data_IF_667928383513
#
_entry.id   IF_667928383513
#
_cell.length_a   1.000
_cell.length_b   1.000
_cell.length_c   1.000
_cell.angle_alpha   90.00
_cell.angle_beta   90.00
_cell.angle_gamma   90.00
#
_symmetry.space_group_name_H-M   'P 1'
#
loop_
_entity.id
_entity.type
_entity.pdbx_description
1 polymer ?
#
# COMPACT_ATOMS: atom_id res chain seq x y z
N UNK A 1 3.69 20.61 -47.70
CA UNK A 1 3.82 20.99 -46.56
C UNK A 1 2.42 20.47 -46.40
N UNK A 2 2.83 19.03 -45.12
CA UNK A 2 1.86 18.07 -44.72
C UNK A 2 1.47 19.02 -43.04
N UNK A 3 0.34 19.12 -42.62
CA UNK A 3 -0.47 19.37 -41.69
C UNK A 3 -0.19 17.85 -40.80
N UNK A 4 0.73 17.80 -39.44
CA UNK A 4 0.13 17.10 -38.74
C UNK A 4 -0.46 17.20 -37.99
N UNK A 5 -2.10 16.13 -38.02
CA UNK A 5 -3.14 16.26 -36.80
C UNK A 5 -2.90 15.41 -35.90
N UNK A 6 -2.70 16.18 -34.92
CA UNK A 6 -2.42 15.30 -33.32
C UNK A 6 -3.48 14.40 -32.59
N UNK A 7 -4.59 14.08 -33.39
CA UNK A 7 -5.51 13.73 -32.91
C UNK A 7 -5.57 11.85 -33.27
N UNK A 8 -4.82 11.71 -33.73
CA UNK A 8 -4.75 9.89 -34.08
C UNK A 8 -4.14 8.78 -32.29
N UNK A 9 -3.46 9.99 -31.84
CA UNK A 9 -2.94 8.82 -30.39
C UNK A 9 -4.08 8.62 -29.01
N UNK A 10 -4.88 9.97 -28.92
CA UNK A 10 -5.91 10.01 -27.98
C UNK A 10 -6.86 9.24 -27.97
N UNK A 11 -7.49 8.83 -29.51
CA UNK A 11 -8.35 8.05 -29.69
C UNK A 11 -8.47 6.17 -29.84
N UNK A 12 -6.84 6.03 -29.96
CA UNK A 12 -6.23 4.63 -29.62
C UNK A 12 -6.75 4.02 -28.27
N UNK A 13 -5.94 4.53 -27.75
CA UNK A 13 -5.89 4.41 -25.99
C UNK A 13 -7.14 4.65 -25.50
N UNK A 14 -8.13 6.06 -25.46
CA UNK A 14 -9.26 5.51 -25.07
C UNK A 14 -10.02 4.76 -25.37
N UNK A 15 -9.83 4.22 -26.83
CA UNK A 15 -11.16 2.69 -26.95
C UNK A 15 -10.59 1.75 -26.56
N UNK A 16 -8.93 1.22 -26.12
CA UNK A 16 -8.68 0.50 -25.61
C UNK A 16 -8.86 0.31 -24.01
N UNK A 17 -9.08 1.40 -22.98
CA UNK A 17 -9.33 1.31 -21.92
C UNK A 17 -10.82 1.49 -21.70
N UNK A 18 -11.34 1.73 -22.89
CA UNK A 18 -12.86 1.95 -22.48
C UNK A 18 -13.37 0.28 -22.98
N UNK A 19 -12.88 -0.49 -23.89
CA UNK A 19 -13.01 -2.22 -24.51
C UNK A 19 -12.16 -2.78 -23.11
N UNK A 20 -11.60 -2.73 -22.24
CA UNK A 20 -11.12 -3.25 -21.50
C UNK A 20 -11.45 -2.85 -19.45
N UNK A 21 -11.98 -1.69 -19.74
CA UNK A 21 -13.53 -1.46 -18.62
C UNK A 21 -15.08 -2.21 -19.20
N UNK A 22 -15.36 -2.54 -20.25
CA UNK A 22 -16.14 -3.03 -21.07
C UNK A 22 -16.18 -4.62 -20.27
N UNK A 23 -15.10 -5.15 -20.31
CA UNK A 23 -14.57 -6.45 -20.32
C UNK A 23 -14.46 -7.13 -18.94
N UNK A 24 -14.27 -6.09 -17.93
CA UNK A 24 -13.41 -6.37 -16.41
C UNK A 24 -14.32 -5.26 -15.76
N UNK A 25 -15.66 -4.06 -16.05
CA UNK A 25 -15.89 -3.00 -15.43
C UNK A 25 -17.09 -3.92 -14.68
N UNK A 26 -17.73 -5.18 -15.61
CA UNK A 26 -18.97 -5.94 -15.14
C UNK A 26 -18.97 -6.79 -13.93
N UNK A 27 -17.78 -7.22 -13.46
CA UNK A 27 -17.89 -7.85 -12.24
C UNK A 27 -16.46 -7.15 -11.26
N UNK A 28 -17.45 -5.89 -10.58
CA UNK A 28 -17.19 -6.16 -8.99
C UNK A 28 -17.39 -7.45 -8.70
N UNK A 29 -16.06 -7.96 -7.75
CA UNK A 29 -15.96 -9.48 -7.33
C UNK A 29 -17.36 -9.50 -6.12
N UNK A 30 -18.79 -9.47 -6.40
CA UNK A 30 -19.58 -9.61 -5.83
C UNK A 30 -19.27 -11.06 -5.37
N UNK A 31 -18.61 -11.87 -4.84
CA UNK A 31 -18.86 -13.12 -3.67
C UNK A 31 -20.29 -13.43 -3.57
N UNK A 32 -20.67 -14.65 -3.36
CA UNK A 32 -22.15 -15.13 -3.11
C UNK A 32 -22.55 -14.38 -1.91
N UNK A 33 -23.88 -14.00 -2.32
CA UNK A 33 -24.80 -12.96 -1.10
C UNK A 33 -24.20 -13.04 0.05
N UNK A 34 -23.17 -12.29 0.67
CA UNK A 34 -23.11 -12.50 2.15
C UNK A 34 -23.69 -11.52 2.65
N UNK A 35 -24.66 -12.13 3.35
CA UNK A 35 -26.08 -11.36 4.55
C UNK A 35 -24.88 -11.31 5.06
N UNK A 36 -23.88 -10.03 5.46
CA UNK A 36 -23.48 -9.45 6.64
C UNK A 36 -22.83 -7.71 6.43
N UNK A 37 -22.31 -7.35 7.38
CA UNK A 37 -21.42 -6.18 7.37
C UNK A 37 -20.65 -5.76 6.22
N UNK A 38 -20.72 -5.23 5.55
CA UNK A 38 -20.59 -4.81 4.26
C UNK A 38 -19.99 -3.29 4.78
N UNK A 39 -18.17 -3.19 4.07
CA UNK A 39 -17.22 -1.99 4.18
C UNK A 39 -17.10 -1.68 2.83
N UNK A 40 -17.40 -0.42 3.13
CA UNK A 40 -16.88 0.60 1.70
C UNK A 40 -15.93 1.33 1.84
N UNK A 41 -15.28 1.87 0.85
CA UNK A 41 -13.76 2.29 0.74
C UNK A 41 -13.59 3.67 2.20
N UNK A 42 -14.93 4.32 2.70
CA UNK A 42 -14.79 5.56 4.12
C UNK A 42 -14.23 4.42 4.94
N UNK A 43 -15.06 3.27 5.08
CA UNK A 43 -15.01 1.86 6.42
C UNK A 43 -13.56 1.77 6.50
N UNK A 44 -13.31 1.55 5.46
CA UNK A 44 -11.57 0.63 5.47
C UNK A 44 -10.35 1.80 5.55
N UNK A 45 -10.76 2.74 5.17
CA UNK A 45 -9.40 4.13 5.95
C UNK A 45 -9.60 4.21 6.83
N UNK A 46 -11.04 4.21 7.60
CA UNK A 46 -11.17 4.63 8.88
C UNK A 46 -9.95 3.75 9.84
N UNK A 47 -10.37 2.38 9.21
CA UNK A 47 -9.59 0.73 9.68
C UNK A 47 -8.35 1.22 9.05
N UNK A 48 -7.54 2.01 8.47
CA UNK A 48 -6.67 2.36 8.47
C UNK A 48 -5.82 3.30 8.98
N UNK A 49 -6.55 4.46 9.65
CA UNK A 49 -6.11 5.51 10.40
C UNK A 49 -6.01 4.72 12.01
N UNK A 50 -6.46 4.10 12.13
CA UNK A 50 -7.21 3.48 13.22
C UNK A 50 -5.52 2.48 13.70
N UNK A 51 -6.00 1.62 12.74
CA UNK A 51 -4.45 0.29 12.44
C UNK A 51 -2.81 1.30 12.52
N UNK A 52 -3.04 1.80 11.82
CA UNK A 52 -1.64 2.93 11.68
C UNK A 52 -1.20 3.60 13.20
N UNK A 53 -2.21 4.40 13.62
CA UNK A 53 -2.09 4.91 14.95
C UNK A 53 -1.20 3.76 15.98
N UNK A 54 -2.21 2.49 16.09
CA UNK A 54 -1.38 1.39 16.93
C UNK A 54 -0.67 1.33 16.51
N UNK A 55 0.18 0.95 15.37
CA UNK A 55 1.59 0.40 15.20
C UNK A 55 1.69 1.70 15.95
N UNK A 56 2.09 2.88 15.30
CA UNK A 56 2.93 3.87 15.92
C UNK A 56 3.05 4.19 17.12
N UNK A 57 2.34 3.95 17.88
CA UNK A 57 2.05 4.01 19.38
C UNK A 57 3.00 2.68 20.00
N UNK A 58 2.74 1.27 19.06
CA UNK A 58 3.21 0.08 19.78
C UNK A 58 4.72 0.24 19.10
N UNK A 59 4.91 0.87 17.83
CA UNK A 59 6.87 1.11 17.95
C UNK A 59 7.18 2.47 18.70
N UNK A 60 6.89 3.00 19.19
CA UNK A 60 7.23 4.49 19.97
C UNK A 60 6.92 4.81 21.22
N UNK A 61 5.88 3.76 21.89
CA UNK A 61 5.64 4.00 23.62
C UNK A 61 5.62 2.83 24.07
N UNK A 62 5.48 1.76 23.41
CA UNK A 62 5.22 0.08 23.66
C UNK A 62 5.76 -0.87 22.91
N UNK A 63 7.01 -0.73 22.47
CA UNK A 63 7.51 -1.52 22.32
C UNK A 63 8.01 -2.79 22.38
N UNK A 64 7.54 -3.41 23.30
CA UNK A 64 7.27 -4.62 23.88
C UNK A 64 5.97 -5.31 23.47
N UNK A 65 5.00 -4.46 23.09
CA UNK A 65 3.45 -5.03 23.03
C UNK A 65 3.49 -5.44 21.80
N UNK A 66 4.21 -6.54 21.19
CA UNK A 66 3.98 -6.50 19.92
C UNK A 66 2.78 -6.78 19.04
N UNK A 67 1.75 -7.29 20.02
CA UNK A 67 0.08 -7.36 19.76
C UNK A 67 -0.22 -6.07 19.04
N UNK A 68 -0.01 -4.68 19.57
CA UNK A 68 -0.33 -3.43 18.85
C UNK A 68 0.59 -3.63 17.33
N UNK A 69 1.57 -3.86 17.39
CA UNK A 69 2.51 -4.24 15.84
C UNK A 69 1.66 -4.36 14.91
N UNK A 70 1.45 -5.69 15.64
CA UNK A 70 0.53 -6.45 14.63
C UNK A 70 -0.37 -6.16 14.14
N UNK A 71 -1.76 -6.13 15.18
CA UNK A 71 -2.62 -5.45 14.70
C UNK A 71 -2.73 -3.98 13.69
N UNK A 72 -1.59 -3.21 13.86
CA UNK A 72 -1.18 -2.05 13.00
C UNK A 72 -0.57 -2.61 11.52
N UNK A 73 -0.02 -3.66 11.56
CA UNK A 73 0.13 -4.49 10.25
C UNK A 73 -1.10 -4.93 9.03
N UNK A 74 -2.44 -4.71 9.74
CA UNK A 74 -3.74 -4.43 8.58
C UNK A 74 -3.89 -3.15 8.17
N UNK A 75 -2.77 -2.17 8.27
CA UNK A 75 -2.62 -0.36 7.11
C UNK A 75 -2.28 -1.33 6.07
N UNK A 76 -1.84 -1.74 5.94
CA UNK A 76 -0.66 -1.59 5.08
C UNK A 76 -1.21 -2.52 3.54
N UNK A 77 -1.51 -3.63 3.63
CA UNK A 77 -2.90 -3.96 2.67
C UNK A 77 -3.66 -3.44 2.09
N UNK A 78 -4.74 -2.97 3.30
CA UNK A 78 -5.59 -2.34 3.14
C UNK A 78 -5.26 -0.86 2.22
N UNK A 79 -4.47 0.35 2.10
CA UNK A 79 -4.21 1.35 1.81
C UNK A 79 -3.63 0.22 0.39
N UNK A 80 -2.28 -0.27 0.27
CA UNK A 80 -2.34 -1.20 -1.01
C UNK A 80 -3.36 -1.35 -1.90
N UNK A 81 -4.47 -2.01 -1.71
CA UNK A 81 -5.79 -2.17 -1.64
C UNK A 81 -6.65 -1.01 -2.59
N UNK A 82 -6.65 -0.68 -1.66
CA UNK A 82 -7.46 1.18 -1.98
C UNK A 82 -6.57 2.01 -3.36
N UNK A 83 -5.36 1.89 -2.89
CA UNK A 83 -4.27 2.32 -3.92
C UNK A 83 -4.63 1.81 -5.70
N UNK A 84 -4.70 0.57 -5.66
CA UNK A 84 -5.23 -0.17 -6.84
C UNK A 84 -6.63 -0.19 -7.47
N UNK A 85 -7.37 -0.02 -6.54
CA UNK A 85 -8.74 -0.07 -6.57
C UNK A 85 -9.09 1.81 -7.45
N UNK A 86 -8.48 2.52 -6.65
CA UNK A 86 -8.17 4.07 -6.85
C UNK A 86 -8.02 4.25 -8.51
N UNK A 87 -6.39 3.00 -8.64
CA UNK A 87 -5.97 3.37 -10.19
C UNK A 87 -6.92 3.12 -11.17
N UNK A 88 -7.55 1.88 -11.06
CA UNK A 88 -8.75 1.53 -11.95
C UNK A 88 -9.68 2.52 -11.92
N UNK A 89 -9.90 3.00 -11.19
CA UNK A 89 -11.02 4.16 -11.13
C UNK A 89 -10.38 5.48 -11.53
N UNK A 90 -9.74 6.10 -11.36
CA UNK A 90 -9.31 6.97 -11.70
C UNK A 90 -9.13 7.37 -13.53
N UNK A 91 -9.86 8.57 -13.56
CA UNK A 91 -9.55 9.21 -15.39
C UNK A 91 -8.39 9.83 -15.55
N UNK A 92 -7.87 10.23 -14.60
CA UNK A 92 -6.69 11.47 -14.68
C UNK A 92 -5.33 10.98 -13.50
N UNK A 93 -4.36 10.19 -14.26
CA UNK A 93 -3.60 9.14 -13.08
C UNK A 93 -2.42 10.21 -12.79
N UNK A 94 -1.85 11.46 -13.72
CA UNK A 94 -0.90 12.22 -13.49
C UNK A 94 -1.78 13.45 -12.09
N UNK A 95 -2.81 13.70 -12.14
CA UNK A 95 -3.27 14.28 -10.67
C UNK A 95 -3.37 13.23 -9.80
N UNK A 96 -3.22 12.07 -9.91
CA UNK A 96 -3.38 10.97 -8.59
C UNK A 96 -1.51 10.74 -8.09
N UNK A 97 -0.91 10.40 -9.20
CA UNK A 97 0.74 10.80 -9.00
C UNK A 97 1.08 12.03 -8.77
N UNK A 98 0.83 13.24 -9.20
CA UNK A 98 1.07 14.18 -8.35
C UNK A 98 1.16 14.53 -7.19
N UNK A 99 -0.70 13.90 -6.73
CA UNK A 99 -1.11 14.07 -5.58
C UNK A 99 -0.51 13.64 -4.26
N UNK A 100 0.14 12.06 -4.88
CA UNK A 100 0.77 11.29 -3.59
C UNK A 100 2.24 12.06 -3.44
N UNK A 101 2.78 12.46 -4.98
CA UNK A 101 4.39 13.12 -4.55
C UNK A 101 4.42 14.49 -3.33
N UNK A 102 3.25 15.00 -3.71
CA UNK A 102 2.93 16.57 -2.96
C UNK A 102 2.80 15.82 -1.52
N UNK A 103 2.04 15.06 -0.98
CA UNK A 103 2.32 14.99 0.67
C UNK A 103 3.34 14.06 0.99
N UNK A 104 3.89 12.92 0.04
CA UNK A 104 5.03 12.46 0.18
C UNK A 104 6.35 13.59 0.84
N UNK A 105 6.43 14.78 -0.22
CA UNK A 105 7.25 15.63 0.12
C UNK A 105 6.86 16.61 1.38
N UNK A 106 5.85 16.71 1.53
CA UNK A 106 5.23 17.61 3.04
C UNK A 106 5.05 16.90 4.07
N UNK A 107 5.08 15.29 4.00
CA UNK A 107 4.76 14.53 5.12
C UNK A 107 6.10 14.05 5.41
N UNK A 108 7.41 14.50 4.32
CA UNK A 108 8.60 13.49 4.91
C UNK A 108 9.63 13.89 5.98
N UNK A 109 9.43 15.62 6.13
CA UNK A 109 10.03 16.35 6.97
C UNK A 109 9.60 15.72 8.52
N UNK A 110 8.10 15.91 9.22
CA UNK A 110 7.60 15.15 10.02
C UNK A 110 7.99 13.48 10.75
N UNK A 111 7.54 12.74 8.94
CA UNK A 111 8.00 11.58 9.44
C UNK A 111 9.44 11.16 9.98
N UNK A 112 10.77 12.21 9.28
CA UNK A 112 12.08 12.42 10.19
C UNK A 112 12.25 12.61 11.14
N UNK A 113 10.94 13.62 11.94
CA UNK A 113 11.26 13.51 13.73
C UNK A 113 10.91 12.41 14.01
N UNK A 114 10.70 11.22 13.39
CA UNK A 114 10.15 10.47 14.66
C UNK A 114 10.84 9.09 13.89
N UNK A 115 11.42 8.73 12.58
CA UNK A 115 11.88 7.98 12.16
C UNK A 115 12.63 8.34 11.19
N UNK A 116 13.88 8.89 11.83
CA UNK A 116 15.20 9.25 11.59
C UNK A 116 15.68 8.72 10.11
N UNK A 117 15.54 7.64 9.58
CA UNK A 117 15.69 6.99 8.75
C UNK A 117 14.38 6.58 7.69
N UNK A 118 15.15 6.52 6.49
CA UNK A 118 13.73 5.82 5.04
C UNK A 118 13.00 7.28 4.50
N UNK A 119 12.42 6.80 3.82
CA UNK A 119 11.05 7.58 3.31
C UNK A 119 10.12 7.06 3.59
N UNK A 120 8.73 7.98 3.47
CA UNK A 120 7.68 7.70 4.67
C UNK A 120 6.78 6.72 3.28
N UNK A 121 5.75 6.53 3.76
CA UNK A 121 4.55 5.25 3.34
C UNK A 121 3.81 6.34 1.57
N UNK A 122 3.85 7.22 2.00
CA UNK A 122 2.98 8.03 0.55
C UNK A 122 4.93 7.39 -0.76
N UNK A 123 6.06 7.38 -0.48
CA UNK A 123 6.42 7.01 -1.43
C UNK A 123 6.35 5.62 -1.90
N UNK A 124 6.21 4.48 -0.82
CA UNK A 124 5.74 2.85 -1.44
C UNK A 124 4.73 2.90 -2.27
N UNK A 125 3.67 4.34 -2.48
CA UNK A 125 2.56 4.42 -2.78
C UNK A 125 2.79 4.46 -4.19
N UNK A 126 3.56 6.00 -3.98
CA UNK A 126 4.06 6.56 -5.22
C UNK A 126 4.60 5.56 -6.23
N UNK A 127 5.72 4.60 -5.89
CA UNK A 127 6.37 4.29 -6.56
C UNK A 127 5.88 2.32 -6.65
N UNK A 128 4.79 2.32 -6.24
CA UNK A 128 3.80 1.04 -6.77
C UNK A 128 2.99 1.32 -7.56
N UNK A 129 2.49 3.07 -7.66
CA UNK A 129 1.61 3.51 -8.58
C UNK A 129 2.29 3.63 -9.96
N UNK A 130 3.43 4.19 -9.71
CA UNK A 130 4.68 4.36 -11.06
C UNK A 130 4.71 2.83 -11.66
N UNK A 131 5.21 1.82 -10.63
CA UNK A 131 4.92 0.31 -11.16
C UNK A 131 3.85 -0.09 -12.35
N UNK A 132 2.72 0.07 -11.40
CA UNK A 132 1.71 -0.14 -12.24
C UNK A 132 1.43 0.10 -13.37
N UNK A 133 1.54 1.83 -13.65
CA UNK A 133 1.55 2.29 -14.88
C UNK A 133 2.63 1.82 -15.91
N UNK A 134 3.63 1.44 -15.55
CA UNK A 134 4.42 0.99 -16.18
C UNK A 134 4.52 -0.65 -16.92
N UNK A 135 3.67 -1.59 -16.38
CA UNK A 135 3.45 -2.91 -16.00
C UNK A 135 2.26 -2.79 -17.22
N UNK A 136 1.50 -1.74 -16.66
CA UNK A 136 0.45 -1.97 -18.01
C UNK A 136 0.94 -1.63 -19.90
N UNK A 137 2.41 -1.38 -20.05
CA UNK A 137 2.94 -0.31 -21.32
C UNK A 137 3.41 -1.74 -21.69
N UNK A 138 3.98 -2.76 -20.66
CA UNK A 138 4.67 -3.79 -21.22
C UNK A 138 4.20 -5.32 -21.59
N UNK A 139 4.41 -5.53 -22.83
CA UNK A 139 4.31 -7.04 -23.53
C UNK A 139 4.04 -8.07 -23.02
N UNK A 140 5.16 -7.88 -22.48
CA UNK A 140 6.23 -9.22 -22.57
C UNK A 140 6.19 -9.63 -20.69
N UNK A 141 6.03 -10.63 -20.19
CA UNK A 141 5.84 -11.51 -18.69
C UNK A 141 7.15 -11.27 -18.38
N UNK A 142 8.06 -11.50 -19.28
CA UNK A 142 9.43 -11.69 -18.54
C UNK A 142 10.16 -10.39 -17.94
N UNK A 143 9.68 -9.29 -18.98
CA UNK A 143 10.03 -7.65 -19.28
C UNK A 143 9.03 -7.38 -17.66
N UNK A 144 8.14 -7.99 -17.55
CA UNK A 144 7.11 -7.35 -16.34
C UNK A 144 7.66 -7.96 -15.13
N UNK A 145 7.88 -8.97 -15.07
CA UNK A 145 8.68 -10.10 -13.58
C UNK A 145 9.92 -9.08 -13.51
N UNK A 146 10.99 -9.12 -14.63
CA UNK A 146 12.82 -8.31 -14.22
C UNK A 146 12.15 -6.53 -13.59
N UNK A 147 11.00 -5.93 -14.25
CA UNK A 147 10.79 -4.58 -13.66
C UNK A 147 10.13 -4.86 -12.33
N UNK A 148 9.32 -5.48 -11.94
CA UNK A 148 8.57 -5.83 -10.71
C UNK A 148 9.81 -5.92 -9.78
N UNK A 149 10.86 -7.09 -10.05
CA UNK A 149 11.64 -7.39 -8.87
C UNK A 149 12.55 -6.32 -9.23
N UNK A 150 13.31 -5.31 -9.68
CA UNK A 150 14.29 -4.72 -10.01
C UNK A 150 13.60 -3.54 -9.04
N UNK A 151 12.61 -2.93 -9.31
CA UNK A 151 11.61 -2.18 -8.14
C UNK A 151 11.49 -2.97 -6.81
N UNK A 152 11.18 -3.88 -6.54
CA UNK A 152 11.59 -4.46 -4.92
C UNK A 152 13.17 -4.29 -5.05
N UNK A 153 13.93 -4.94 -5.49
CA UNK A 153 14.88 -4.73 -4.84
C UNK A 153 15.51 -3.57 -4.54
N UNK A 154 15.22 -2.60 -5.75
CA UNK A 154 15.64 -0.74 -5.77
C UNK A 154 15.09 -0.22 -4.22
N UNK A 155 13.57 -0.83 -3.90
CA UNK A 155 12.87 -0.59 -2.78
C UNK A 155 13.72 -0.52 -1.94
N UNK A 156 14.53 -2.08 -1.54
CA UNK A 156 15.03 -2.21 -0.24
C UNK A 156 16.18 -1.32 -0.24
N UNK A 157 17.16 -0.35 -0.91
CA UNK A 157 18.18 -0.13 -1.03
C UNK A 157 17.56 1.51 -1.00
N UNK A 158 16.59 1.76 -1.34
CA UNK A 158 15.86 3.27 -0.97
C UNK A 158 15.89 3.26 0.34
N UNK A 159 15.36 2.68 1.04
CA UNK A 159 15.35 2.52 2.89
C UNK A 159 13.41 2.78 2.56
N UNK A 160 12.82 2.33 1.45
CA UNK A 160 11.51 2.59 1.66
C UNK A 160 10.69 2.24 2.84
N UNK A 161 9.38 2.94 3.33
CA UNK A 161 8.68 2.70 4.79
C UNK A 161 9.07 0.66 4.92
N UNK A 162 8.32 0.68 4.12
CA UNK A 162 7.60 -1.17 3.92
C UNK A 162 8.70 -1.37 2.72
N UNK A 163 9.58 -1.05 2.41
CA UNK A 163 10.80 -1.73 1.52
C UNK A 163 10.16 -2.45 0.26
N UNK A 164 10.55 -3.73 0.04
CA UNK A 164 10.09 -3.89 -1.01
C UNK A 164 8.64 -4.90 -0.83
N UNK A 165 7.59 -5.02 0.09
CA UNK A 165 6.68 -5.75 0.49
C UNK A 165 5.90 -5.06 0.08
N UNK A 166 5.95 -2.70 0.58
CA UNK A 166 4.80 -2.62 -0.17
C UNK A 166 4.49 -2.13 -1.52
N UNK A 167 5.41 -2.76 -2.15
CA UNK A 167 5.61 -2.52 -3.47
C UNK A 167 5.29 -3.98 -4.35
N UNK A 168 5.33 -4.62 -3.71
CA UNK A 168 4.73 -6.00 -4.03
C UNK A 168 3.27 -6.36 -3.62
N UNK A 169 2.95 -5.93 -2.56
CA UNK A 169 1.86 -6.12 -2.17
C UNK A 169 0.86 -5.10 -3.12
N UNK A 170 1.01 -4.21 -3.44
CA UNK A 170 0.65 -3.36 -4.71
C UNK A 170 0.12 -3.96 -5.99
N UNK A 171 1.69 -4.72 -6.56
CA UNK A 171 1.10 -5.61 -7.43
C UNK A 171 0.38 -6.86 -7.37
N UNK A 172 0.68 -7.34 -6.26
CA UNK A 172 -0.50 -8.96 -6.04
C UNK A 172 -1.92 -8.08 -6.38
N UNK A 173 -2.16 -6.85 -5.35
CA UNK A 173 -3.40 -7.05 -5.88
C UNK A 173 -4.48 -6.28 -6.80
N UNK A 174 -3.11 -6.44 -7.98
CA UNK A 174 -3.03 -5.19 -9.10
C UNK A 174 -3.52 -7.12 -10.51
N UNK A 175 -2.51 -8.01 -10.27
CA UNK A 175 -2.33 -8.66 -10.68
C UNK A 175 -3.83 -9.69 -10.14
N UNK A 176 -4.15 -10.13 -8.87
CA UNK A 176 -5.01 -11.31 -8.59
C UNK A 176 -6.80 -10.26 -8.66
N UNK A 177 -7.00 -8.70 -8.62
CA UNK A 177 -7.68 -8.14 -9.20
C UNK A 177 -9.21 -9.26 -9.77
N UNK A 178 -10.36 -8.82 -8.64
CA UNK A 178 -11.23 -9.55 -9.14
C UNK A 178 -11.56 -11.03 -8.71
N UNK A 179 -10.39 -11.43 -8.20
CA UNK A 179 -10.23 -12.93 -7.81
C UNK A 179 -9.88 -13.42 -6.15
N UNK A 180 -10.65 -13.06 -5.14
CA UNK A 180 -10.22 -12.98 -3.80
C UNK A 180 -9.52 -14.29 -3.60
N UNK A 181 -9.57 -15.40 -3.88
CA UNK A 181 -9.19 -16.75 -3.77
C UNK A 181 -7.69 -16.57 -4.30
N UNK A 182 -7.38 -15.71 -5.13
CA UNK A 182 -5.61 -15.97 -5.76
C UNK A 182 -5.29 -14.68 -5.01
N UNK A 183 -5.73 -13.52 -4.49
CA UNK A 183 -5.48 -12.61 -3.68
C UNK A 183 -5.24 -13.50 -2.32
N UNK A 184 -5.62 -13.98 -1.50
CA UNK A 184 -5.46 -15.06 -0.21
C UNK A 184 -4.17 -15.47 -0.72
N UNK A 185 -4.17 -16.37 -1.72
CA UNK A 185 -2.89 -17.18 -1.86
C UNK A 185 -1.76 -16.63 -1.98
N UNK A 186 -1.63 -15.35 -3.08
CA UNK A 186 -0.14 -14.61 -3.34
C UNK A 186 -0.01 -14.00 -2.66
N UNK A 187 -0.82 -13.24 -1.91
CA UNK A 187 -0.94 -12.65 -0.32
C UNK A 187 0.12 -13.50 0.59
N UNK A 188 -0.36 -14.56 1.25
CA UNK A 188 0.03 -15.57 1.82
C UNK A 188 1.55 -16.27 1.22
N UNK A 189 1.88 -16.32 0.39
CA UNK A 189 2.76 -16.72 -0.41
C UNK A 189 3.88 -16.22 -0.28
N UNK A 190 3.36 -14.52 -0.74
CA UNK A 190 4.86 -13.70 -0.85
C UNK A 190 4.71 -13.21 0.95
N UNK A 191 4.16 -13.38 2.03
CA UNK A 191 4.33 -12.74 3.21
C UNK A 191 4.82 -14.10 4.21
N UNK A 192 5.12 -15.23 3.64
CA UNK A 192 5.37 -16.33 3.97
C UNK A 192 6.91 -16.64 2.80
N UNK A 193 7.32 -16.25 2.12
CA UNK A 193 8.87 -16.42 1.36
C UNK A 193 9.17 -14.95 2.05
N UNK A 194 8.55 -14.12 2.28
CA UNK A 194 9.36 -13.11 3.05
C UNK A 194 10.15 -13.01 4.28
N UNK A 195 9.35 -13.87 5.21
CA UNK A 195 8.97 -14.77 6.63
C UNK A 195 10.49 -15.43 6.67
N UNK A 196 10.67 -16.77 5.75
CA UNK A 196 11.55 -17.47 5.59
C UNK A 196 12.39 -16.56 4.75
N UNK A 197 12.82 -15.91 3.88
CA UNK A 197 13.98 -14.86 3.60
C UNK A 197 14.90 -14.55 4.69
N UNK A 198 14.16 -13.68 5.48
CA UNK A 198 14.51 -13.32 6.54
C UNK A 198 14.88 -14.18 8.28
N UNK A 199 14.13 -15.29 8.33
CA UNK A 199 14.95 -16.05 8.90
C UNK A 199 15.61 -16.41 8.29
N UNK A 200 16.04 -16.98 7.13
CA UNK A 200 17.67 -17.52 6.46
C UNK A 200 18.34 -16.50 7.36
N UNK A 201 18.17 -15.21 7.07
CA UNK A 201 19.45 -14.28 7.06
C UNK A 201 19.47 -14.05 8.82
N UNK A 202 18.27 -13.90 9.15
CA UNK A 202 18.84 -13.73 10.57
C UNK A 202 19.67 -15.30 11.43
N UNK A 203 19.55 -15.98 10.75
CA UNK A 203 20.41 -17.46 11.37
C UNK A 203 21.47 -17.28 10.77
N UNK A 204 22.21 -16.68 9.83
CA UNK A 204 23.21 -16.78 9.40
C UNK A 204 24.04 -14.96 9.69
N UNK A 205 23.18 -13.94 9.92
CA UNK A 205 24.39 -12.67 10.49
C UNK A 205 23.64 -12.82 12.22
N UNK A 206 23.45 -13.62 12.55
CA UNK A 206 22.54 -13.94 14.59
C UNK A 206 22.07 -12.62 14.64
N UNK A 207 21.35 -11.48 14.00
CA UNK A 207 20.44 -11.02 14.36
C UNK A 207 18.74 -10.94 14.38
N UNK A 208 18.18 -11.41 15.55
CA UNK A 208 17.33 -12.11 15.72
C UNK A 208 16.59 -11.04 15.40
N UNK A 209 16.34 -9.59 15.11
CA UNK A 209 15.30 -8.55 15.09
C UNK A 209 15.12 -8.66 13.79
N UNK A 210 15.94 -9.18 12.63
CA UNK A 210 15.21 -9.52 11.12
C UNK A 210 13.83 -10.43 11.06
N UNK A 211 14.11 -11.39 11.91
CA UNK A 211 13.09 -12.37 11.81
C UNK A 211 11.75 -12.05 13.04
N UNK A 212 12.05 -10.90 14.23
CA UNK A 212 11.08 -11.10 14.46
C UNK A 212 9.89 -9.65 13.80
N UNK A 213 10.72 -8.85 13.13
CA UNK A 213 9.63 -8.01 12.48
C UNK A 213 9.19 -8.50 11.00
N UNK A 214 9.48 -9.36 10.27
CA UNK A 214 8.97 -10.28 9.70
C UNK A 214 8.08 -11.01 9.75
N UNK A 215 7.99 -11.70 11.04
CA UNK A 215 6.65 -12.69 11.47
C UNK A 215 6.03 -11.77 12.04
N UNK A 216 5.71 -10.64 12.58
CA UNK A 216 5.16 -9.66 12.76
C UNK A 216 4.16 -9.04 11.39
N UNK A 217 4.98 -9.15 10.26
CA UNK A 217 4.69 -8.60 8.90
C UNK A 217 3.35 -9.41 8.82
N UNK A 218 3.07 -10.77 9.07
CA UNK A 218 2.16 -11.97 8.77
C UNK A 218 0.92 -11.57 9.35
N UNK A 219 0.65 -10.26 10.48
CA UNK A 219 -0.34 -9.58 10.85
C UNK A 219 -1.09 -8.78 10.01
N UNK A 220 -0.69 -8.90 8.34
CA UNK A 220 -0.62 -7.93 7.01
C UNK A 220 -1.96 -9.19 6.57
N UNK A 221 -2.27 -10.22 6.97
CA UNK A 221 -3.00 -11.94 6.27
C UNK A 221 -4.58 -11.07 7.36
N UNK A 222 -4.46 -10.51 8.37
CA UNK A 222 -6.16 -9.90 9.41
C UNK A 222 -6.65 -9.23 8.24
N UNK A 223 -6.10 -8.58 7.14
CA UNK A 223 -6.73 -7.67 6.53
C UNK A 223 -7.50 -8.30 5.32
N UNK A 224 -7.48 -9.42 5.00
CA UNK A 224 -8.01 -10.22 4.37
C UNK A 224 -9.45 -10.47 4.68
N UNK A 225 -10.37 -11.01 5.93
CA UNK A 225 -11.23 -10.72 6.22
C UNK A 225 -12.30 -9.17 5.88
N UNK A 226 -11.40 -8.51 6.06
CA UNK A 226 -12.17 -6.96 5.61
C UNK A 226 -11.89 -6.86 4.52
N UNK A 227 -10.90 -6.93 3.55
CA UNK A 227 -10.90 -6.92 2.13
C UNK A 227 -12.19 -7.92 1.10
N UNK A 228 -12.55 -9.06 2.31
CA UNK A 228 -13.72 -9.55 1.57
C UNK A 228 -14.86 -9.01 1.96
N UNK A 229 -15.34 -8.29 2.59
CA UNK A 229 -16.49 -7.59 3.03
C UNK A 229 -16.31 -6.45 2.29
N UNK A 230 -15.47 -6.35 1.61
CA UNK A 230 -15.64 -4.47 0.46
C UNK A 230 -16.35 -4.72 -0.36
N UNK A 231 -17.60 -3.74 -0.54
CA UNK A 231 -18.59 -3.88 -1.42
C UNK A 231 -18.17 -3.30 -2.63
N UNK A 232 -17.22 -2.81 -2.87
CA UNK A 232 -16.74 -1.53 -4.55
C UNK A 232 -17.28 -0.59 -4.21
N UNK A 233 -17.63 0.09 -3.12
CA UNK A 233 -18.51 1.35 -3.09
C UNK A 233 -17.45 2.26 -2.26
N UNK A 234 -17.35 3.62 -2.68
CA UNK A 234 -16.70 4.77 -2.35
C UNK A 234 -16.80 5.17 -1.26
N UNK A 235 -17.97 5.55 -0.70
CA UNK A 235 -18.69 5.88 0.49
C UNK A 235 -18.51 7.41 0.51
N UNK A 236 -18.17 7.70 2.44
CA UNK A 236 -18.17 9.02 2.08
C UNK A 236 -16.65 9.84 1.56
N UNK A 237 -16.40 10.66 1.04
CA UNK A 237 -15.27 11.62 0.24
C UNK A 237 -14.49 12.28 1.72
N UNK A 238 -13.42 11.07 2.15
CA UNK A 238 -12.39 11.66 3.48
C UNK A 238 -10.60 11.87 2.24
N UNK A 239 -11.33 11.90 1.19
CA UNK A 239 -9.17 11.90 0.71
C UNK A 239 -8.69 12.89 1.65
N UNK A 240 -9.31 14.16 1.94
CA UNK A 240 -8.27 15.12 2.54
C UNK A 240 -8.10 15.14 3.83
N UNK A 241 -9.01 14.07 5.05
CA UNK A 241 -8.68 13.73 6.31
C UNK A 241 -7.76 12.91 6.17
N UNK A 242 -7.55 11.89 5.38
CA UNK A 242 -6.33 10.71 4.92
C UNK A 242 -5.12 11.55 4.82
N UNK A 243 -4.77 12.17 3.83
CA UNK A 243 -3.78 12.97 3.60
C UNK A 243 -3.10 13.96 4.63
N UNK A 244 -4.07 14.71 5.54
CA UNK A 244 -3.58 15.62 6.64
C UNK A 244 -3.40 14.52 7.73
N UNK A 245 -4.30 13.61 7.95
CA UNK A 245 -4.05 12.99 9.20
C UNK A 245 -2.59 12.42 9.34
N UNK A 246 -2.04 11.96 8.40
CA UNK A 246 -0.62 10.88 8.12
C UNK A 246 0.58 12.45 9.02
N UNK A 247 1.00 13.17 8.63
CA UNK A 247 1.90 14.48 9.10
C UNK A 247 1.00 14.77 10.68
N UNK A 248 -0.13 14.82 10.50
CA UNK A 248 -0.72 15.51 11.72
C UNK A 248 -0.60 14.02 13.16
N UNK A 249 -0.79 12.91 12.97
CA UNK A 249 -0.89 12.01 14.00
C UNK A 249 0.68 11.97 13.96
N UNK A 250 1.65 11.63 13.40
CA UNK A 250 3.34 11.95 13.77
C UNK A 250 3.68 12.96 14.79
N UNK A 251 3.14 14.19 14.04
CA UNK A 251 3.55 15.70 15.10
C UNK A 251 3.04 15.14 16.32
N UNK A 252 1.89 14.57 16.71
CA UNK A 252 0.82 14.81 18.47
C UNK A 252 1.80 13.39 18.89
N UNK A 253 2.21 12.26 18.38
CA UNK A 253 3.00 11.28 18.57
C UNK A 253 4.30 11.65 19.55
N UNK A 254 4.99 12.37 17.95
CA UNK A 254 6.72 13.19 18.62
C UNK A 254 6.20 14.20 19.97
N UNK A 255 5.10 14.96 19.64
CA UNK A 255 5.22 15.89 20.92
C UNK A 255 5.03 14.78 22.24
N UNK A 256 4.33 13.87 22.00
CA UNK A 256 3.63 13.07 23.19
C UNK A 256 4.67 12.09 23.71
N UNK A 257 5.92 11.57 23.01
CA UNK A 257 7.48 11.07 23.22
C UNK A 257 7.78 11.97 24.08
N UNK A 258 8.13 13.50 23.39
CA UNK A 258 8.74 14.93 24.28
C UNK A 258 8.27 14.84 26.00
N UNK A 259 7.25 15.18 25.54
CA UNK A 259 6.83 14.64 27.35
C UNK A 259 6.66 14.08 27.90
N UNK A 260 6.52 12.86 28.13
CA UNK A 260 7.37 11.75 28.58
C UNK A 260 8.42 11.73 28.53
N UNK A 261 9.31 11.95 28.04
CA UNK A 261 10.68 12.07 27.73
C UNK A 261 10.86 13.02 29.01
N UNK A 262 10.57 14.22 28.70
CA UNK A 262 10.92 15.44 30.10
C UNK A 262 10.39 15.29 31.39
N UNK A 263 9.09 14.75 31.72
CA UNK A 263 8.47 14.07 32.63
C UNK A 263 9.32 12.74 33.57
N UNK A 264 10.81 12.05 32.77
CA UNK A 264 10.76 11.28 33.22
C UNK A 264 12.38 11.72 33.92
N UNK A 265 12.60 12.67 33.42
CA UNK A 265 14.32 13.64 34.45
C UNK A 265 13.58 14.16 35.06
#
# INVERSE_FOLDING_TARGET
>A
MARYDGSGWVGKYGNEKMRNQSKYGAKAAVGPEQTGLRIDAFGLKLIVIAAMTVDHIGTLIYPEALWLRLVGRLAMPIVAFLLVEGYHHTRHLGRYLLRLLVFAVLAQPVYRLVFPHGLNVFFDLLVGLCLLWAVQRIRSRWLTAALVLAVGVAGFYVTLDWWHLGVFMVFVFHVTRGRFGWTVAALSGLLLANAGLFAVVSARTGEPGYQLINFINLGCLLALPLLARYNGRRGRDCRALFYVFYPVHLLLLYALLKVLAGAGS
#
